data_IF_256401761157
#
_entry.id   IF_256401761157
#
_cell.length_a   1.000
_cell.length_b   1.000
_cell.length_c   1.000
_cell.angle_alpha   90.00
_cell.angle_beta   90.00
_cell.angle_gamma   90.00
#
_symmetry.space_group_name_H-M   'P 1'
#
loop_
_entity.id
_entity.type
_entity.pdbx_description
1 polymer ?
#
# COMPACT_ATOMS: atom_id res chain seq x y z
N UNK A 1 -6.25 7.00 12.10
CA UNK A 1 -4.96 6.16 11.18
C UNK A 1 -4.19 7.09 11.92
N UNK A 2 -2.49 7.08 12.01
CA UNK A 2 -1.74 7.88 12.38
C UNK A 2 -1.09 8.10 11.08
N UNK A 3 -0.52 10.03 11.31
CA UNK A 3 -0.23 10.84 10.18
C UNK A 3 1.57 10.08 9.91
N UNK A 4 2.03 9.41 10.63
CA UNK A 4 3.50 8.89 10.21
C UNK A 4 3.43 7.15 10.58
N UNK A 5 3.58 6.24 9.70
CA UNK A 5 3.57 4.95 10.60
C UNK A 5 3.94 3.76 9.31
N UNK A 6 4.82 2.81 9.48
CA UNK A 6 4.26 1.23 9.07
C UNK A 6 3.69 0.85 9.20
N UNK A 7 3.35 0.27 7.66
CA UNK A 7 2.78 -0.95 8.43
C UNK A 7 3.14 -1.98 7.18
N UNK A 8 3.46 -3.85 7.61
CA UNK A 8 4.01 -4.38 6.66
C UNK A 8 3.33 -5.85 6.72
N UNK A 9 3.17 -6.59 5.49
CA UNK A 9 2.50 -7.99 6.02
C UNK A 9 3.49 -8.90 4.91
N UNK A 10 3.54 -10.19 5.28
CA UNK A 10 4.32 -11.42 4.83
C UNK A 10 3.18 -12.03 3.90
N UNK A 11 3.30 -12.17 2.42
CA UNK A 11 2.62 -12.74 1.46
C UNK A 11 2.97 -13.84 0.97
N UNK A 12 2.10 -15.23 0.94
CA UNK A 12 2.39 -16.70 0.31
C UNK A 12 1.17 -16.32 -0.72
N UNK A 13 1.73 -16.23 -2.01
CA UNK A 13 0.66 -15.88 -3.07
C UNK A 13 1.33 -17.11 -4.54
N UNK A 14 0.70 -17.48 -5.16
CA UNK A 14 1.64 -18.16 -6.53
C UNK A 14 0.03 -17.67 -7.35
N UNK A 15 0.35 -16.96 -8.06
CA UNK A 15 -0.85 -16.39 -9.02
C UNK A 15 0.07 -17.20 -10.16
N UNK A 16 -1.22 -16.99 -11.49
CA UNK A 16 -0.67 -17.92 -12.68
C UNK A 16 -1.79 -16.68 -13.78
N UNK A 17 -1.63 -16.09 -13.54
CA UNK A 17 -2.51 -14.93 -14.30
C UNK A 17 -2.26 -13.43 -13.63
N UNK A 18 -2.28 -12.47 -14.46
CA UNK A 18 -2.72 -10.86 -14.25
C UNK A 18 -3.83 -10.68 -13.45
N UNK A 19 -4.69 -11.78 -13.95
CA UNK A 19 -6.23 -11.32 -12.93
C UNK A 19 -5.72 -11.31 -11.52
N UNK A 20 -5.19 -12.39 -11.03
CA UNK A 20 -5.02 -12.59 -9.67
C UNK A 20 -3.77 -11.60 -8.94
N UNK A 21 -4.15 -10.93 -8.18
CA UNK A 21 -3.39 -9.94 -7.18
C UNK A 21 -4.00 -10.48 -5.71
N UNK A 22 -2.18 -10.27 -4.68
CA UNK A 22 -2.75 -9.93 -3.94
C UNK A 22 -1.44 -9.60 -3.16
N UNK A 23 -1.71 -8.43 -1.68
CA UNK A 23 -0.67 -7.90 -1.32
C UNK A 23 -1.36 -6.96 0.00
N UNK A 24 -0.49 -5.61 -0.09
CA UNK A 24 -0.90 -4.53 1.01
C UNK A 24 -1.74 -3.13 0.16
N UNK A 25 -2.72 -2.77 0.85
CA UNK A 25 -3.27 -1.50 0.16
C UNK A 25 -3.57 -0.06 1.10
N UNK A 26 -3.44 0.60 0.81
CA UNK A 26 -3.85 1.82 1.05
C UNK A 26 -5.29 2.71 0.78
N UNK A 27 -6.19 2.19 1.52
CA UNK A 27 -7.51 2.39 1.34
C UNK A 27 -8.43 3.31 1.59
N UNK A 28 -9.18 4.19 1.04
CA UNK A 28 -10.47 5.28 1.18
C UNK A 28 -11.92 4.55 0.81
N UNK A 29 -11.81 4.24 -0.62
CA UNK A 29 -13.11 3.48 -0.89
C UNK A 29 -12.82 3.04 -2.20
N UNK A 30 -13.68 2.60 -3.24
CA UNK A 30 -13.80 2.01 -4.47
C UNK A 30 -13.01 2.88 -5.74
N UNK A 31 -12.68 4.51 -5.13
CA UNK A 31 -12.16 4.80 -6.04
C UNK A 31 -11.11 5.64 -5.78
N UNK A 32 -10.40 5.64 -4.79
CA UNK A 32 -9.16 6.26 -3.83
C UNK A 32 -8.82 4.80 -3.29
N UNK A 33 -7.70 4.21 -3.79
CA UNK A 33 -6.67 3.50 -3.18
C UNK A 33 -5.19 3.35 -4.14
N UNK A 34 -4.43 3.08 -3.30
CA UNK A 34 -3.19 2.27 -3.86
C UNK A 34 -2.77 0.88 -3.44
N UNK A 35 -2.55 0.07 -3.92
CA UNK A 35 -2.06 -1.35 -3.97
C UNK A 35 -0.98 -1.87 -4.55
N UNK A 36 0.01 -2.41 -3.28
CA UNK A 36 1.33 -2.76 -3.51
C UNK A 36 1.08 -4.57 -3.74
N UNK A 37 1.00 -5.14 -4.82
CA UNK A 37 0.43 -6.56 -4.82
C UNK A 37 1.46 -7.67 -5.35
N UNK A 38 1.79 -8.77 -5.05
CA UNK A 38 2.04 -10.09 -5.80
C UNK A 38 0.95 -10.52 -7.15
N UNK A 39 1.68 -10.73 -7.85
CA UNK A 39 1.03 -10.96 -9.48
C UNK A 39 1.68 -11.61 -10.40
N UNK A 40 0.99 -11.92 -11.51
CA UNK A 40 1.75 -12.92 -12.82
C UNK A 40 1.73 -12.08 -13.84
N UNK A 41 3.05 -12.17 -14.57
CA UNK A 41 3.16 -11.79 -16.18
C UNK A 41 3.68 -12.59 -17.10
N UNK A 42 3.26 -12.55 -18.28
CA UNK A 42 3.96 -13.45 -19.21
C UNK A 42 5.40 -13.70 -19.61
N UNK A 43 5.95 -12.49 -19.06
CA UNK A 43 7.52 -12.32 -19.45
C UNK A 43 8.19 -12.80 -18.09
N UNK A 44 8.27 -12.54 -17.16
CA UNK A 44 8.79 -12.69 -16.06
C UNK A 44 8.23 -13.74 -14.85
N UNK A 45 6.95 -14.24 -14.91
CA UNK A 45 6.12 -14.91 -14.34
C UNK A 45 5.86 -14.44 -13.04
N UNK A 46 5.95 -14.74 -11.91
CA UNK A 46 5.39 -13.63 -10.46
C UNK A 46 5.99 -12.69 -10.25
N UNK A 47 5.54 -11.44 -10.42
CA UNK A 47 6.19 -10.09 -10.10
C UNK A 47 5.56 -9.39 -8.84
N UNK A 48 5.89 -8.67 -8.54
CA UNK A 48 5.38 -7.28 -7.51
C UNK A 48 5.67 -5.63 -8.47
N UNK A 49 3.74 -5.79 -8.49
CA UNK A 49 3.69 -4.50 -8.96
C UNK A 49 2.47 -3.64 -7.85
N UNK A 50 2.52 -2.01 -8.39
CA UNK A 50 2.22 -1.57 -7.54
C UNK A 50 1.18 -0.37 -8.55
N UNK A 51 -0.11 -0.38 -8.22
CA UNK A 51 -1.19 0.26 -8.59
C UNK A 51 -2.10 1.38 -7.82
N UNK A 52 -2.59 2.35 -8.43
CA UNK A 52 -3.40 3.03 -7.91
C UNK A 52 -4.91 3.27 -8.50
N UNK A 53 -5.91 3.70 -8.12
CA UNK A 53 -6.86 4.61 -8.31
C UNK A 53 -7.48 5.51 -7.63
N UNK A 54 -7.48 6.51 -8.30
CA UNK A 54 -7.58 8.15 -8.23
C UNK A 54 -8.57 8.90 -8.60
N UNK A 55 -9.75 8.76 -8.31
CA UNK A 55 -10.91 9.62 -8.37
C UNK A 55 -12.03 8.35 -9.87
N UNK A 56 -11.33 7.01 -9.66
CA UNK A 56 -11.75 6.01 -10.95
C UNK A 56 -11.14 5.74 -11.52
N UNK A 57 -10.24 6.67 -11.75
CA UNK A 57 -9.02 6.34 -12.98
C UNK A 57 -7.73 5.32 -12.41
N UNK A 58 -7.73 4.12 -13.11
CA UNK A 58 -6.47 2.94 -12.77
C UNK A 58 -5.30 3.68 -12.97
N UNK A 59 -3.73 3.49 -12.48
CA UNK A 59 -2.76 3.18 -12.97
C UNK A 59 -1.83 2.24 -12.29
N UNK A 60 -1.16 1.65 -13.61
CA UNK A 60 -0.20 1.13 -13.02
C UNK A 60 1.04 1.23 -12.92
N UNK A 61 2.12 0.78 -12.52
CA UNK A 61 2.87 2.62 -12.08
C UNK A 61 4.33 1.41 -12.30
N UNK A 62 4.50 0.48 -12.03
CA UNK A 62 5.79 -0.49 -12.75
C UNK A 62 5.76 -0.93 -14.00
N UNK A 63 4.41 -2.00 -14.46
CA UNK A 63 4.43 -2.17 -16.17
C UNK A 63 5.18 -2.83 -16.36
N UNK A 64 6.14 -2.80 -17.37
CA UNK A 64 7.54 -3.78 -18.15
C UNK A 64 8.61 -3.73 -17.43
N UNK A 65 8.40 -2.98 -16.09
CA UNK A 65 9.31 -2.90 -14.98
C UNK A 65 9.12 -2.99 -13.53
N UNK A 66 7.68 -4.03 -13.47
CA UNK A 66 7.72 -5.29 -12.61
C UNK A 66 8.97 -5.51 -11.70
N UNK A 67 8.35 -5.84 -10.74
CA UNK A 67 9.53 -6.15 -9.72
C UNK A 67 9.44 -8.11 -9.75
N UNK A 68 10.60 -8.70 -10.74
CA UNK A 68 10.44 -10.05 -10.95
C UNK A 68 10.86 -10.45 -9.12
N UNK A 69 9.73 -11.72 -8.84
CA UNK A 69 9.87 -12.58 -7.16
C UNK A 69 11.41 -13.60 -8.00
N UNK A 70 11.97 -14.53 -7.47
CA UNK A 70 12.59 -15.28 -7.51
C UNK A 70 12.15 -16.61 -7.88
N UNK A 71 12.13 -17.98 -8.40
CA UNK A 71 11.11 -19.10 -8.37
C UNK A 71 11.34 -19.93 -6.82
N UNK A 72 12.52 -19.68 -6.28
CA UNK A 72 12.47 -19.76 -4.66
C UNK A 72 12.15 -19.02 -4.16
N UNK A 73 11.79 -18.02 -4.45
CA UNK A 73 10.78 -17.27 -3.16
C UNK A 73 9.85 -17.47 -2.92
N UNK A 74 9.31 -17.83 -1.54
CA UNK A 74 7.97 -18.24 -0.98
C UNK A 74 7.20 -17.58 -0.27
N UNK A 75 7.59 -16.35 -0.15
CA UNK A 75 7.17 -15.25 0.44
C UNK A 75 7.62 -14.33 0.14
N UNK A 76 6.76 -12.89 0.27
CA UNK A 76 7.24 -11.74 -0.13
C UNK A 76 6.79 -11.10 1.07
N UNK A 77 7.51 -10.00 1.49
CA UNK A 77 6.92 -9.02 2.93
C UNK A 77 6.82 -7.69 1.96
N UNK A 78 5.84 -7.14 1.68
CA UNK A 78 5.23 -5.49 1.59
C UNK A 78 4.42 -4.93 2.91
N UNK A 79 5.78 -3.67 2.19
CA UNK A 79 5.68 -2.72 3.79
C UNK A 79 4.97 -1.01 3.08
N UNK A 80 4.01 -0.86 3.64
CA UNK A 80 4.19 1.23 3.22
C UNK A 80 4.46 1.68 4.67
N UNK A 81 5.34 2.86 3.65
CA UNK A 81 5.65 4.27 4.72
C UNK A 81 4.73 5.12 4.37
N UNK A 82 4.18 5.68 5.70
CA UNK A 82 3.04 6.79 5.46
C UNK A 82 4.37 8.08 6.31
N UNK A 83 3.86 9.31 5.99
CA UNK A 83 5.21 10.31 5.91
C UNK A 83 4.58 12.07 6.08
N UNK A 84 3.15 11.78 6.72
CA UNK A 84 2.22 13.01 6.79
C UNK A 84 1.95 13.12 5.44
N UNK A 85 2.39 13.47 4.08
CA UNK A 85 1.74 14.44 3.06
C UNK A 85 2.06 12.87 2.12
N UNK A 86 2.87 11.98 2.40
CA UNK A 86 3.30 11.21 1.38
C UNK A 86 3.61 9.77 1.84
N UNK A 87 3.30 8.89 1.44
CA UNK A 87 3.47 7.58 1.28
C UNK A 87 3.99 6.72 -0.14
N UNK A 88 4.91 5.58 0.60
CA UNK A 88 5.56 4.82 -0.64
C UNK A 88 5.75 3.61 -0.21
N UNK A 89 5.93 2.36 -0.75
CA UNK A 89 6.02 1.00 -0.59
C UNK A 89 7.60 0.42 -0.61
N UNK A 90 7.81 -0.70 0.11
CA UNK A 90 9.19 -1.06 -0.12
C UNK A 90 8.56 -2.97 -0.03
N UNK A 91 9.46 -3.71 -0.83
CA UNK A 91 9.45 -4.97 -0.61
C UNK A 91 10.60 -5.81 0.02
N UNK A 92 10.57 -7.20 0.07
CA UNK A 92 11.34 -7.70 1.19
C UNK A 92 11.40 -9.04 0.41
N UNK A 93 12.34 -9.92 0.25
CA UNK A 93 12.58 -10.88 -0.07
C UNK A 93 12.66 -12.33 0.99
N UNK A 94 13.29 -11.37 1.98
CA UNK A 94 14.33 -11.98 3.36
C UNK A 94 13.58 -11.56 4.68
N UNK A 95 12.81 -10.51 4.69
CA UNK A 95 11.94 -9.96 6.29
C UNK A 95 13.53 -9.00 6.76
N UNK A 96 14.61 -8.78 6.09
CA UNK A 96 15.11 -7.91 6.92
C UNK A 96 15.55 -6.57 6.10
N UNK A 97 15.84 -7.28 4.50
CA UNK A 97 16.78 -6.15 4.02
C UNK A 97 15.22 -5.34 2.73
N UNK A 98 14.68 -4.24 3.18
CA UNK A 98 13.59 -3.62 2.44
C UNK A 98 13.89 -2.97 1.34
N UNK A 99 13.71 -3.14 -0.03
CA UNK A 99 14.21 -1.92 -0.96
C UNK A 99 13.03 -1.24 -1.68
N UNK A 100 12.97 0.03 -1.68
CA UNK A 100 11.54 0.81 -1.60
C UNK A 100 11.15 0.82 -3.32
N UNK A 101 10.11 0.55 -3.40
CA UNK A 101 9.60 0.47 -5.01
C UNK A 101 10.01 2.29 -5.02
N UNK A 102 10.29 2.92 -6.78
CA UNK A 102 10.69 3.60 -6.94
C UNK A 102 9.23 4.42 -7.27
N UNK A 103 7.90 4.73 -5.85
CA UNK A 103 6.79 5.28 -6.56
C UNK A 103 6.57 6.04 -5.02
N UNK A 104 6.44 7.25 -5.16
CA UNK A 104 5.67 8.47 -4.10
C UNK A 104 4.14 8.73 -4.55
N UNK A 105 3.54 8.48 -3.60
CA UNK A 105 1.78 8.69 -3.48
C UNK A 105 1.64 9.60 -2.97
N UNK A 106 0.31 10.92 -2.86
CA UNK A 106 0.09 11.78 -2.28
C UNK A 106 -0.96 11.19 -1.51
N UNK A 107 -0.60 11.29 0.07
CA UNK A 107 -1.68 10.62 0.68
C UNK A 107 -3.13 11.87 0.92
N UNK A 108 -2.98 13.17 0.34
CA UNK A 108 -4.22 13.60 0.09
C UNK A 108 -4.82 13.04 -0.40
N UNK A 109 -4.85 12.47 -1.61
CA UNK A 109 -5.61 11.14 -2.23
C UNK A 109 -6.67 10.51 -1.42
N UNK A 110 -6.14 10.45 -0.12
CA UNK A 110 -6.97 9.33 0.65
C UNK A 110 -7.61 10.37 1.74
N UNK A 111 -7.45 11.31 1.69
CA UNK A 111 -8.35 12.07 2.72
C UNK A 111 -9.92 12.59 2.41
N UNK A 112 -10.34 12.53 3.81
CA UNK A 112 -12.19 13.24 2.99
C UNK A 112 -12.30 14.59 2.56
N UNK A 113 -10.84 15.44 2.40
CA UNK A 113 -11.13 16.75 1.78
C UNK A 113 -11.20 16.15 0.34
N UNK A 114 -10.64 15.38 0.08
CA UNK A 114 -10.05 14.88 -1.51
C UNK A 114 -11.29 14.40 -1.88
N UNK A 115 -11.37 13.04 -1.39
CA UNK A 115 -12.69 12.95 -1.68
C UNK A 115 -14.27 13.41 -1.55
N UNK A 116 -14.37 14.10 -1.17
CA UNK A 116 -15.34 15.19 -1.03
C UNK A 116 -15.66 16.06 -2.46
N UNK A 117 -14.63 15.99 -3.32
CA UNK A 117 -14.31 16.98 -3.94
C UNK A 117 -14.54 16.60 -5.52
N UNK A 118 -14.47 15.29 -5.33
CA UNK A 118 -14.74 14.27 -6.63
C UNK A 118 -15.99 13.21 -6.59
N UNK A 119 -16.49 13.18 -5.20
CA UNK A 119 -17.68 11.78 -5.29
C UNK A 119 -18.33 11.73 -3.79
N UNK A 120 -18.70 13.07 -3.33
CA UNK A 120 -19.45 12.65 -1.87
C UNK A 120 -18.60 11.63 -1.14
N UNK A 121 -16.97 11.62 -0.48
CA UNK A 121 -17.06 11.05 0.77
C UNK A 121 -17.53 11.53 1.67
N UNK A 122 -17.71 10.18 2.52
CA UNK A 122 -18.21 9.83 3.57
C UNK A 122 -17.58 9.72 4.70
N UNK A 123 -17.05 10.72 5.65
CA UNK A 123 -16.03 10.28 6.28
C UNK A 123 -15.53 9.11 7.32
N UNK A 124 -15.40 8.46 6.07
CA UNK A 124 -14.79 6.58 6.61
C UNK A 124 -13.04 6.94 7.31
N UNK A 125 -11.97 7.80 6.92
CA UNK A 125 -11.01 8.27 6.70
C UNK A 125 -10.22 7.33 5.96
N UNK A 126 -8.81 7.00 5.55
CA UNK A 126 -8.68 6.13 5.23
C UNK A 126 -7.62 5.22 6.07
N UNK A 127 -7.52 3.31 5.35
CA UNK A 127 -6.97 2.23 5.77
C UNK A 127 -5.84 1.91 5.14
N UNK A 128 -5.34 0.93 6.27
CA UNK A 128 -3.79 0.33 5.63
C UNK A 128 -5.05 -1.16 6.01
N UNK A 129 -4.32 -2.35 5.11
CA UNK A 129 -5.16 -3.48 4.70
C UNK A 129 -4.56 -4.37 3.74
N UNK A 130 -4.87 -5.79 4.18
CA UNK A 130 -5.03 -6.85 2.92
C UNK A 130 -6.00 -6.78 2.14
N UNK A 131 -5.33 -7.29 0.81
CA UNK A 131 -6.26 -7.07 -0.55
C UNK A 131 -6.13 -8.47 -1.30
N UNK A 132 -7.11 -9.28 -1.66
CA UNK A 132 -6.76 -10.34 -2.33
C UNK A 132 -7.69 -10.27 -3.77
N UNK A 133 -7.48 -10.11 -4.96
CA UNK A 133 -8.45 -10.02 -5.88
C UNK A 133 -8.58 -11.38 -6.74
N UNK A 134 -9.56 -12.15 -7.24
CA UNK A 134 -9.35 -12.94 -8.23
C UNK A 134 -10.22 -12.77 -9.50
N UNK A 135 -9.98 -12.07 -10.65
CA UNK A 135 -10.67 -11.88 -11.79
C UNK A 135 -10.70 -12.80 -12.64
N UNK A 136 -9.90 -14.10 -12.41
CA UNK A 136 -9.99 -15.07 -13.39
C UNK A 136 -10.71 -16.46 -13.67
N UNK A 137 -11.45 -16.39 -12.11
CA UNK A 137 -12.37 -17.18 -11.56
C UNK A 137 -12.18 -18.60 -11.72
N UNK A 138 -10.89 -18.61 -11.32
CA UNK A 138 -10.26 -19.98 -10.92
C UNK A 138 -10.02 -20.60 -9.58
N UNK A 139 -10.53 -19.06 -8.85
CA UNK A 139 -10.17 -19.84 -7.21
C UNK A 139 -9.19 -19.33 -6.82
N UNK A 140 -7.31 -18.56 -7.10
CA UNK A 140 -6.61 -18.64 -6.48
C UNK A 140 -6.25 -18.03 -4.62
N UNK A 141 -5.72 -18.80 -3.61
CA UNK A 141 -5.95 -18.39 -2.70
C UNK A 141 -4.49 -17.78 -1.92
N UNK A 142 -4.67 -16.51 -1.28
CA UNK A 142 -3.07 -16.20 -0.69
C UNK A 142 -3.26 -16.61 0.65
N UNK A 143 -1.83 -16.44 1.42
CA UNK A 143 -2.42 -16.22 2.44
C UNK A 143 -1.68 -14.88 2.86
N UNK A 144 -1.92 -14.45 3.84
CA UNK A 144 -0.90 -13.50 4.80
C UNK A 144 -0.61 -13.96 6.18
N UNK A 145 0.52 -13.71 6.50
CA UNK A 145 1.23 -13.97 7.63
C UNK A 145 1.46 -12.34 8.40
N UNK A 146 1.73 -12.19 9.88
CA UNK A 146 2.72 -10.99 10.51
C UNK A 146 2.33 -9.85 10.02
N UNK A 147 1.00 -9.43 10.32
CA UNK A 147 0.90 -8.34 9.44
C UNK A 147 0.95 -7.38 10.72
N UNK A 148 1.77 -6.20 10.74
CA UNK A 148 2.31 -5.40 12.08
C UNK A 148 1.66 -4.02 11.55
N UNK A 149 1.69 -3.47 12.53
CA UNK A 149 1.35 -1.95 11.96
C UNK A 149 2.16 -1.38 13.43
N UNK A 150 2.71 -0.01 12.63
CA UNK A 150 3.86 0.62 13.92
C UNK A 150 3.60 2.29 13.65
N UNK A 151 3.09 2.73 14.95
CA UNK A 151 3.17 4.34 14.88
C UNK A 151 4.41 4.62 15.24
N UNK A 152 4.98 5.76 14.36
CA UNK A 152 6.59 6.70 14.48
C UNK A 152 6.11 7.54 15.74
N UNK A 153 6.66 7.15 16.99
CA UNK A 153 6.15 8.62 17.90
C UNK A 153 7.23 10.25 17.02
N UNK A 154 6.32 11.27 17.47
CA UNK A 154 6.70 12.27 17.26
C UNK A 154 8.42 12.67 17.68
N UNK A 155 9.09 11.69 18.19
CA UNK A 155 10.46 11.96 18.36
C UNK A 155 11.31 11.69 17.17
N UNK A 156 10.93 10.90 15.91
CA UNK A 156 11.57 10.65 14.89
C UNK A 156 10.93 11.60 13.86
N UNK A 157 10.21 12.66 13.58
CA UNK A 157 10.20 13.61 13.14
C UNK A 157 10.47 14.64 13.18
N UNK A 158 11.32 15.58 12.82
CA UNK A 158 11.86 16.70 12.59
C UNK A 158 11.05 17.70 13.08
N UNK A 159 11.30 19.05 14.04
CA UNK A 159 10.80 20.24 14.21
C UNK A 159 9.14 20.91 14.15
N UNK A 160 8.70 19.85 13.16
CA UNK A 160 7.33 20.51 12.42
C UNK A 160 6.00 19.90 12.97
N UNK A 161 6.48 19.50 14.27
CA UNK A 161 5.61 18.84 15.17
C UNK A 161 4.06 19.40 15.82
N UNK A 162 2.86 19.44 15.04
CA UNK A 162 1.50 19.80 15.73
C UNK A 162 1.18 19.41 16.75
N UNK A 163 1.09 19.51 17.90
CA UNK A 163 0.97 18.53 18.89
C UNK A 163 -0.61 19.02 18.95
N UNK A 164 -1.83 18.42 19.11
CA UNK A 164 -3.10 18.47 19.84
C UNK A 164 -2.72 18.18 21.24
N UNK A 165 -3.05 18.98 21.89
CA UNK A 165 -3.56 19.32 23.46
C UNK A 165 -4.66 20.29 23.67
N UNK A 166 -5.47 18.95 24.74
CA UNK A 166 -7.00 20.19 25.08
C UNK A 166 -7.80 20.46 24.10
N UNK A 167 -8.21 19.79 22.83
CA UNK A 167 -8.72 21.08 21.89
C UNK A 167 -8.21 22.05 20.95
N UNK A 168 -7.04 22.45 21.27
CA UNK A 168 -6.29 23.53 20.49
C UNK A 168 -5.02 22.90 19.68
N UNK A 169 -4.70 23.68 18.65
CA UNK A 169 -3.89 22.99 17.67
C UNK A 169 -2.93 24.61 18.24
N UNK A 170 -1.48 23.54 18.68
CA UNK A 170 -0.66 24.52 18.29
C UNK A 170 0.41 24.18 17.49
N UNK A 171 0.99 25.38 16.77
CA UNK A 171 2.19 25.01 16.14
C UNK A 171 3.38 25.17 16.73
N UNK A 172 4.06 24.65 17.05
CA UNK A 172 5.41 24.47 17.46
C UNK A 172 6.39 25.22 16.69
#
# INVERSE_FOLDING_TARGET
QAFYFNAQVKVAFNPFSYQQMAGLTNYYNDRHWSFAFVTWNEINGRVIEVAENNRGKYTSYLKDNAIKIPDDIEFVWLRTKVRKQTYSYEYSFDGVEFIEIPVVFDAAVLSDDYVLQSYGGFFTGAFVGLAAVDYSGYGASADFYDFDYQELGDSLIGTDVYSWEAGELRAD
#
